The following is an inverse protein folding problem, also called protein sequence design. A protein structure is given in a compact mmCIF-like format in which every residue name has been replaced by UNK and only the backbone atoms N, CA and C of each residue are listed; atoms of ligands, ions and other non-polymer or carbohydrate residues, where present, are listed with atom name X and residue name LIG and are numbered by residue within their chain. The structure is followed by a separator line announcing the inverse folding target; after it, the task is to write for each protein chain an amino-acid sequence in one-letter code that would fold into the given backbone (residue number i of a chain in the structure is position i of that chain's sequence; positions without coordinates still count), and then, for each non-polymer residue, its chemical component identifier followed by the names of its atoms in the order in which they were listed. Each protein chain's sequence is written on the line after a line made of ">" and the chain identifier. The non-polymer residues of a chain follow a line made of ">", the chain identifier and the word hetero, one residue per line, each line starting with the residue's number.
data_IF_910892890716
#
_entry.id   IF_910892890716
#
_cell.length_a   1.000
_cell.length_b   1.000
_cell.length_c   1.000
_cell.angle_alpha   90.00
_cell.angle_beta   90.00
_cell.angle_gamma   90.00
#
_symmetry.space_group_name_H-M   'P 1'
#
loop_
_entity.id
_entity.type
_entity.pdbx_description
1 polymer ?
#
# COMPACT_ATOMS: atom_id res chain seq x y z
N UNK A 1 7.21 -21.65 -6.17
CA UNK A 1 6.68 -23.48 -6.14
C UNK A 1 4.87 -23.56 -6.61
N UNK A 2 5.13 -23.72 -5.08
CA UNK A 2 3.76 -23.63 -4.23
C UNK A 2 2.04 -22.52 -5.42
N UNK A 3 2.58 -21.43 -5.12
CA UNK A 3 1.78 -20.50 -5.29
C UNK A 3 1.52 -20.73 -6.39
N UNK A 4 2.35 -20.52 -7.32
CA UNK A 4 2.64 -21.11 -9.08
C UNK A 4 1.26 -21.98 -9.11
N UNK A 5 1.69 -23.29 -8.85
CA UNK A 5 1.10 -24.49 -8.97
C UNK A 5 -0.49 -24.56 -8.37
N UNK A 6 -0.71 -23.40 -7.57
CA UNK A 6 -2.09 -23.30 -6.80
C UNK A 6 -2.69 -22.25 -7.79
N UNK A 7 -2.51 -21.57 -8.33
CA UNK A 7 -2.36 -20.53 -9.48
C UNK A 7 -3.32 -20.64 -10.82
N UNK A 8 -1.92 -21.97 -11.27
CA UNK A 8 -2.84 -22.75 -12.28
C UNK A 8 -3.41 -23.75 -12.12
N UNK A 9 -3.58 -24.23 -11.02
CA UNK A 9 -4.48 -25.64 -10.35
C UNK A 9 -6.13 -24.91 -10.93
N UNK A 10 -6.13 -23.99 -10.34
CA UNK A 10 -7.76 -23.53 -10.18
C UNK A 10 -8.19 -22.00 -9.16
N UNK A 11 -6.80 -21.36 -8.73
CA UNK A 11 -7.35 -20.60 -7.40
C UNK A 11 -7.87 -19.25 -8.25
N UNK A 12 -8.87 -18.43 -8.24
CA UNK A 12 -9.63 -17.16 -8.48
C UNK A 12 -8.92 -16.64 -7.71
N UNK A 13 -8.72 -16.01 -6.70
CA UNK A 13 -8.36 -15.09 -6.48
C UNK A 13 -6.62 -14.81 -5.87
N UNK A 14 -5.94 -14.35 -5.93
CA UNK A 14 -4.54 -13.90 -5.37
C UNK A 14 -3.95 -12.38 -4.73
N UNK A 15 -3.95 -12.33 -3.98
CA UNK A 15 -3.39 -10.99 -2.86
C UNK A 15 -2.36 -11.41 -2.55
N UNK A 16 -1.22 -10.41 -2.59
CA UNK A 16 0.41 -10.36 -2.48
C UNK A 16 0.99 -9.10 -2.07
N UNK A 17 1.92 -8.82 -1.67
CA UNK A 17 3.07 -7.78 -1.29
C UNK A 17 3.56 -7.70 -2.75
N UNK A 18 4.20 -6.91 -3.19
CA UNK A 18 5.06 -6.73 -4.79
C UNK A 18 5.93 -7.82 -4.79
N UNK A 19 6.98 -7.60 -3.55
CA UNK A 19 7.67 -9.08 -3.50
C UNK A 19 7.66 -10.81 -4.15
N UNK A 20 6.09 -10.78 -3.62
CA UNK A 20 5.22 -12.24 -3.86
C UNK A 20 5.26 -12.30 -5.29
N UNK A 21 4.63 -11.07 -5.81
CA UNK A 21 4.29 -11.03 -7.31
C UNK A 21 5.69 -11.26 -8.27
N UNK A 22 6.35 -10.38 -7.81
CA UNK A 22 7.81 -10.45 -8.57
C UNK A 22 8.51 -11.72 -8.45
N UNK A 23 8.62 -12.79 -7.07
CA UNK A 23 9.35 -14.20 -7.38
C UNK A 23 8.16 -15.00 -7.56
N UNK A 24 6.98 -14.86 -7.96
CA UNK A 24 6.03 -15.64 -8.80
C UNK A 24 6.43 -15.16 -10.48
N UNK A 25 6.90 -13.65 -10.88
CA UNK A 25 7.35 -13.35 -12.43
C UNK A 25 8.65 -14.63 -12.70
N UNK A 26 9.38 -14.03 -11.85
CA UNK A 26 10.96 -14.44 -11.97
C UNK A 26 10.83 -16.23 -12.12
N UNK A 27 10.10 -17.02 -10.86
CA UNK A 27 10.01 -17.92 -11.24
C UNK A 27 9.46 -18.99 -12.33
N UNK A 28 8.39 -17.94 -12.87
CA UNK A 28 7.46 -18.28 -14.42
C UNK A 28 8.33 -17.97 -15.37
N UNK A 29 9.22 -17.26 -14.72
CA UNK A 29 10.44 -17.06 -16.50
C UNK A 29 11.46 -18.34 -16.34
N UNK A 30 11.75 -18.56 -15.23
CA UNK A 30 12.73 -19.79 -14.91
C UNK A 30 11.94 -21.23 -15.45
N UNK A 31 10.51 -20.83 -15.48
CA UNK A 31 10.00 -22.06 -16.46
C UNK A 31 10.25 -22.30 -17.82
N UNK A 32 10.70 -21.11 -18.45
CA UNK A 32 10.49 -20.63 -19.71
C UNK A 32 9.37 -19.96 -20.00
N UNK A 33 8.37 -19.63 -19.57
CA UNK A 33 7.09 -18.97 -19.27
C UNK A 33 7.12 -17.24 -19.31
N UNK A 34 6.48 -16.33 -19.96
CA UNK A 34 6.41 -14.76 -20.22
C UNK A 34 4.78 -14.75 -19.45
N UNK A 35 4.00 -15.58 -19.09
CA UNK A 35 2.96 -15.49 -18.34
C UNK A 35 2.63 -16.55 -17.65
N UNK A 36 1.36 -15.93 -16.80
CA UNK A 36 0.88 -17.39 -15.67
C UNK A 36 0.45 -18.37 -16.52
N UNK A 37 -0.24 -17.80 -17.34
CA UNK A 37 -1.62 -18.76 -18.54
C UNK A 37 -2.55 -19.58 -17.38
N UNK A 38 -2.89 -18.85 -16.12
CA UNK A 38 -3.80 -19.41 -15.44
C UNK A 38 -5.40 -19.06 -16.06
N UNK A 39 -6.50 -20.33 -16.30
CA UNK A 39 -7.46 -20.11 -16.88
C UNK A 39 -8.63 -19.36 -15.99
N UNK A 40 -8.63 -19.58 -14.85
CA UNK A 40 -9.14 -19.39 -13.64
C UNK A 40 -9.06 -18.08 -12.44
N UNK A 41 -7.95 -17.43 -12.75
CA UNK A 41 -7.77 -16.39 -12.16
C UNK A 41 -8.44 -15.09 -12.36
N UNK A 42 -9.63 -14.44 -11.72
CA UNK A 42 -10.65 -13.47 -12.04
C UNK A 42 -10.01 -12.41 -11.24
N UNK A 43 -9.34 -12.32 -10.09
CA UNK A 43 -8.94 -10.96 -9.09
C UNK A 43 -7.76 -11.42 -8.96
N UNK A 44 -6.76 -10.04 -8.90
CA UNK A 44 -5.52 -9.98 -8.24
C UNK A 44 -5.58 -8.79 -7.78
N UNK A 45 -4.43 -8.75 -6.45
CA UNK A 45 -4.35 -7.47 -6.12
C UNK A 45 -2.79 -7.55 -5.14
N UNK A 46 -2.28 -5.77 -5.11
CA UNK A 46 -1.27 -5.66 -4.41
C UNK A 46 -1.49 -4.82 -3.33
N UNK A 47 -1.12 -5.00 -2.26
CA UNK A 47 -0.88 -3.95 -0.95
C UNK A 47 0.51 -3.74 -0.14
N UNK A 48 0.56 -2.93 0.48
CA UNK A 48 1.13 -2.58 1.63
C UNK A 48 2.32 -2.09 1.32
N UNK A 49 2.46 -1.37 -0.27
CA UNK A 49 3.21 -0.56 -0.75
C UNK A 49 2.90 0.23 -1.79
N UNK A 50 3.73 1.27 -2.41
CA UNK A 50 3.14 1.93 -3.25
C UNK A 50 3.40 1.26 -4.69
N UNK A 51 2.13 1.63 -5.55
CA UNK A 51 2.33 0.66 -6.86
C UNK A 51 2.71 1.69 -8.30
N UNK A 52 4.37 0.96 -8.90
CA UNK A 52 4.50 1.56 -9.62
C UNK A 52 3.39 1.08 -11.03
N UNK A 53 3.46 2.29 -11.47
CA UNK A 53 2.69 2.19 -12.97
C UNK A 53 3.58 1.18 -14.15
N UNK A 54 4.72 1.34 -13.84
CA UNK A 54 5.12 0.26 -15.16
C UNK A 54 5.05 -0.70 -14.59
N UNK A 55 5.52 -1.23 -13.24
CA UNK A 55 4.60 -2.50 -12.86
C UNK A 55 3.76 -3.14 -12.81
N UNK A 56 3.07 -2.30 -12.24
CA UNK A 56 1.60 -2.50 -12.80
C UNK A 56 1.15 -3.25 -14.23
N UNK A 57 1.73 -2.71 -15.11
CA UNK A 57 1.67 -3.00 -16.38
C UNK A 57 2.11 -4.63 -16.81
N UNK A 58 3.45 -4.33 -16.42
CA UNK A 58 3.69 -5.89 -16.47
C UNK A 58 3.49 -6.99 -15.69
N UNK A 59 2.64 -6.73 -14.34
CA UNK A 59 1.63 -7.61 -13.80
C UNK A 59 0.12 -8.09 -14.42
N UNK A 60 -0.46 -6.63 -14.98
CA UNK A 60 -0.93 -7.15 -15.74
C UNK A 60 -1.17 -7.85 -16.98
N UNK A 61 0.12 -7.62 -17.64
CA UNK A 61 0.47 -8.87 -18.94
C UNK A 61 0.55 -10.19 -18.31
N UNK A 62 1.46 -10.25 -17.26
CA UNK A 62 1.74 -11.76 -16.55
C UNK A 62 0.71 -12.25 -16.21
N UNK A 63 -0.70 -12.00 -15.63
CA UNK A 63 -1.40 -12.06 -15.03
C UNK A 63 -2.71 -12.55 -16.04
N UNK A 64 -2.45 -11.56 -17.46
CA UNK A 64 -3.61 -11.61 -17.77
C UNK A 64 -5.58 -10.99 -17.20
N UNK A 65 -5.23 -10.26 -16.08
CA UNK A 65 -6.12 -9.42 -15.55
C UNK A 65 -6.05 -8.10 -14.99
N UNK A 66 -6.77 -7.34 -14.16
CA UNK A 66 -6.19 -6.24 -13.83
C UNK A 66 -5.93 -6.24 -12.66
N UNK A 67 -4.74 -5.45 -12.37
CA UNK A 67 -4.28 -5.67 -10.69
C UNK A 67 -4.69 -4.51 -10.32
N UNK A 68 -5.72 -4.65 -8.92
CA UNK A 68 -5.98 -4.29 -7.98
C UNK A 68 -5.02 -3.51 -7.09
N UNK A 69 -5.40 -2.54 -6.43
CA UNK A 69 -4.25 -1.71 -5.18
C UNK A 69 -5.11 -1.48 -3.96
N UNK A 70 -4.98 -1.51 -3.02
CA UNK A 70 -5.59 -1.12 -1.42
C UNK A 70 -5.10 -1.00 -0.97
N UNK A 71 -5.49 -0.29 0.44
CA UNK A 71 -4.96 0.34 1.74
C UNK A 71 -5.47 -0.17 2.88
N UNK A 72 -5.01 -0.79 3.82
CA UNK A 72 -5.41 -0.86 5.65
C UNK A 72 -4.76 -1.31 6.20
N UNK A 73 -4.75 -1.57 7.54
CA UNK A 73 -3.49 -2.05 8.10
C UNK A 73 -4.82 -3.59 8.94
N UNK A 74 -4.41 -3.71 10.20
CA UNK A 74 -4.70 -5.18 11.18
C UNK A 74 -5.59 -4.29 11.91
N UNK A 75 -5.86 -3.38 12.42
CA UNK A 75 -6.58 -2.52 13.28
C UNK A 75 -7.90 -2.31 12.47
N UNK A 76 -8.24 -2.32 10.99
CA UNK A 76 -9.08 -1.58 9.99
C UNK A 76 -9.16 -2.94 9.58
N UNK A 77 -9.20 -4.14 10.23
CA UNK A 77 -9.70 -5.70 9.42
C UNK A 77 -9.33 -5.66 8.08
N UNK A 78 -8.05 -5.46 8.22
CA UNK A 78 -6.92 -5.78 6.64
C UNK A 78 -7.60 -4.37 5.44
N UNK A 79 -8.80 -3.75 5.47
CA UNK A 79 -9.45 -3.09 4.30
C UNK A 79 -9.48 -1.44 4.96
N UNK A 80 -9.13 -0.46 4.18
CA UNK A 80 -9.83 1.00 4.34
C UNK A 80 -10.15 0.93 2.89
N UNK A 81 -9.53 1.38 2.09
CA UNK A 81 -9.70 1.41 0.73
C UNK A 81 -9.22 0.17 -0.55
N UNK A 82 -10.13 -0.14 -1.75
CA UNK A 82 -9.42 -0.31 -2.58
C UNK A 82 -9.66 -0.20 -3.97
N UNK A 83 -8.80 -0.21 -5.11
CA UNK A 83 -9.73 -0.26 -6.23
C UNK A 83 -10.51 -1.31 -6.67
N UNK A 84 -11.09 -0.35 -8.31
CA UNK A 84 -11.98 -1.42 -9.11
C UNK A 84 -11.91 -1.09 -10.29
N UNK A 85 -10.21 -1.43 -10.69
CA UNK A 85 -9.92 -1.02 -11.79
C UNK A 85 -10.07 -1.85 -13.05
N UNK A 86 -10.49 -1.58 -14.61
CA UNK A 86 -9.81 -2.65 -15.87
C UNK A 86 -8.97 -2.82 -15.94
N UNK A 87 -8.49 -3.40 -16.64
CA UNK A 87 -7.00 -3.83 -17.07
C UNK A 87 -6.49 -2.90 -18.02
N UNK A 88 -5.29 -2.34 -17.62
CA UNK A 88 -4.66 -1.16 -18.10
C UNK A 88 -5.16 0.27 -17.97
N UNK A 89 -6.02 0.56 -16.96
CA UNK A 89 -6.16 1.28 -16.40
C UNK A 89 -4.47 1.88 -15.48
N UNK A 90 -4.52 3.25 -15.34
CA UNK A 90 -3.01 4.02 -15.40
C UNK A 90 -3.31 4.43 -13.98
N UNK A 91 -4.39 3.84 -13.51
CA UNK A 91 -4.51 4.56 -11.60
C UNK A 91 -3.57 3.49 -10.78
N UNK A 92 -2.92 4.31 -10.11
CA UNK A 92 -1.95 3.49 -8.88
C UNK A 92 -2.49 3.84 -7.36
N UNK A 93 -3.11 4.92 -7.42
CA UNK A 93 -4.11 5.29 -5.20
C UNK A 93 -4.35 3.64 -5.29
N UNK A 94 -4.98 4.37 -3.93
CA UNK A 94 -5.16 3.14 -3.28
C UNK A 94 -6.81 2.90 -3.35
N UNK A 95 -7.49 3.60 -4.47
CA UNK A 95 -8.73 3.40 -4.89
C UNK A 95 -9.43 4.38 -3.84
N UNK A 96 -10.76 4.37 -3.66
CA UNK A 96 -12.03 4.78 -2.67
C UNK A 96 -12.08 4.03 -1.63
N UNK A 97 -12.87 4.81 -0.49
CA UNK A 97 -13.09 4.21 0.54
C UNK A 97 -14.11 2.76 0.05
N UNK A 98 -13.92 1.94 0.91
CA UNK A 98 -14.44 0.12 1.00
C UNK A 98 -15.92 0.78 1.18
N UNK A 99 -17.29 0.14 1.23
CA UNK A 99 -18.61 0.67 1.21
C UNK A 99 -18.79 0.18 3.23
N UNK A 100 -19.01 1.70 3.75
CA UNK A 100 -19.42 1.54 5.16
C UNK A 100 -18.06 2.12 6.00
N UNK A 101 -17.43 2.40 4.74
CA UNK A 101 -16.32 3.47 5.63
C UNK A 101 -15.86 4.56 5.20
N UNK A 102 -15.69 5.47 6.34
CA UNK A 102 -15.15 6.93 6.17
C UNK A 102 -13.74 7.04 6.32
N UNK A 103 -13.30 7.80 5.48
CA UNK A 103 -11.75 8.10 5.63
C UNK A 103 -11.61 9.70 5.74
N UNK A 104 -11.15 10.68 6.09
CA UNK A 104 -10.95 11.49 6.39
C UNK A 104 -8.62 11.84 6.28
N UNK A 105 -8.66 12.98 5.97
CA UNK A 105 -6.95 13.55 6.38
C UNK A 105 -7.08 14.69 7.44
N UNK A 106 -6.33 14.28 8.02
CA UNK A 106 -6.05 15.18 9.42
C UNK A 106 -4.74 16.02 8.81
N UNK A 107 -4.74 17.72 8.46
CA UNK A 107 -3.73 18.04 8.29
C UNK A 107 -2.93 18.87 9.16
N UNK A 108 -3.27 18.70 10.12
CA UNK A 108 -2.79 19.74 11.51
C UNK A 108 -1.36 18.05 11.95
N UNK A 109 -1.16 17.19 11.81
CA UNK A 109 -0.15 16.39 12.23
C UNK A 109 1.13 16.82 11.63
N UNK A 110 2.47 16.06 12.34
CA UNK A 110 3.47 16.22 11.81
C UNK A 110 3.67 15.80 10.81
N UNK A 111 4.90 16.24 9.65
CA UNK A 111 4.58 16.18 8.33
C UNK A 111 3.48 16.65 7.37
N UNK A 112 2.46 17.13 8.01
CA UNK A 112 0.83 17.30 7.00
C UNK A 112 1.47 19.34 6.57
N UNK A 113 -0.13 18.99 5.56
CA UNK A 113 0.56 20.21 4.64
C UNK A 113 -1.18 20.55 4.76
N UNK A 114 -1.01 21.71 3.70
CA UNK A 114 -2.45 21.70 2.49
C UNK A 114 -2.40 20.72 1.58
N UNK A 115 -2.31 19.79 1.26
CA UNK A 115 -2.17 18.68 0.70
C UNK A 115 -2.12 17.27 0.98
N UNK A 116 -1.74 17.05 2.06
CA UNK A 116 -2.00 16.04 2.81
C UNK A 116 -1.89 16.03 3.90
N UNK A 117 -2.32 15.01 4.93
CA UNK A 117 -2.11 14.74 6.30
C UNK A 117 -2.04 13.19 6.55
N UNK A 118 -2.68 13.18 8.23
CA UNK A 118 -2.75 11.75 8.44
C UNK A 118 -3.64 10.78 7.97
N UNK A 119 -3.93 10.08 7.19
CA UNK A 119 -5.43 8.93 7.17
C UNK A 119 -6.41 8.29 8.24
N UNK A 120 -7.41 9.27 8.36
CA UNK A 120 -7.58 9.09 9.61
C UNK A 120 -9.19 7.77 9.06
N UNK A 121 -9.33 6.83 9.48
CA UNK A 121 -10.39 5.99 9.00
C UNK A 121 -11.51 5.86 9.87
N UNK A 122 -12.74 5.27 9.51
CA UNK A 122 -13.86 5.10 11.04
C UNK A 122 -14.76 4.39 10.15
N UNK A 123 -15.38 3.11 11.11
CA UNK A 123 -16.38 2.22 10.17
C UNK A 123 -16.65 1.48 11.57
N UNK A 124 -17.19 0.36 10.86
CA UNK A 124 -17.34 -1.09 11.55
C UNK A 124 -16.54 -2.40 11.64
N UNK A 125 -15.31 -2.00 10.93
CA UNK A 125 -14.23 -2.35 10.49
C UNK A 125 -13.11 -2.09 11.03
N UNK A 126 -12.98 -1.03 11.71
CA UNK A 126 -12.09 -0.46 12.75
C UNK A 126 -12.22 -1.43 14.13
N UNK A 127 -10.93 -1.77 14.56
CA UNK A 127 -10.82 -2.75 15.67
C UNK A 127 -11.57 -1.84 17.23
N UNK A 128 -11.44 -2.59 18.43
CA UNK A 128 -12.09 -2.35 19.71
C UNK A 128 -11.04 -1.79 20.60
N UNK A 129 -9.87 -1.43 20.03
CA UNK A 129 -8.58 -1.31 20.61
C UNK A 129 -7.57 -2.72 21.00
N UNK A 130 -6.72 -2.58 21.25
CA UNK A 130 -5.57 -2.88 21.90
C UNK A 130 -5.79 -3.63 22.99
N UNK A 131 -5.41 -5.01 22.76
CA UNK A 131 -5.40 -6.10 23.52
C UNK A 131 -4.94 -5.52 25.40
N UNK A 132 -5.97 -5.23 26.17
CA UNK A 132 -5.32 -5.04 27.57
C UNK A 132 -4.51 -4.44 27.58
N UNK A 133 -4.68 -2.57 26.70
CA UNK A 133 -3.77 -1.65 26.51
C UNK A 133 -4.79 -0.40 26.25
N UNK A 134 -5.17 -0.24 27.40
CA UNK A 134 -6.13 1.14 27.26
C UNK A 134 -5.41 2.54 26.74
N UNK A 135 -4.22 2.63 27.25
CA UNK A 135 -3.78 3.82 27.04
C UNK A 135 -2.95 3.98 25.69
N UNK A 136 -2.73 3.06 24.91
CA UNK A 136 -2.10 2.82 23.28
C UNK A 136 -3.58 3.05 22.58
N UNK A 137 -5.08 2.60 23.28
CA UNK A 137 -5.96 2.80 22.38
C UNK A 137 -6.54 4.02 22.12
N UNK A 138 -6.45 4.87 23.29
CA UNK A 138 -7.04 5.96 23.54
C UNK A 138 -5.84 6.76 22.86
N UNK A 139 -4.87 6.66 22.48
CA UNK A 139 -3.94 7.41 21.37
C UNK A 139 -4.30 7.34 19.84
N UNK A 140 -5.18 6.39 19.69
CA UNK A 140 -5.23 5.83 18.52
C UNK A 140 -6.76 6.13 17.96
N UNK A 141 -7.45 5.40 18.62
CA UNK A 141 -9.44 5.72 18.81
C UNK A 141 -9.75 7.71 19.36
N UNK A 142 -10.32 8.37 18.69
CA UNK A 142 -10.69 9.17 19.44
C UNK A 142 -11.96 9.18 20.02
N UNK A 143 -12.64 10.26 20.40
CA UNK A 143 -14.58 9.97 20.88
C UNK A 143 -15.20 10.03 20.17
N UNK A 144 -15.01 10.43 18.77
CA UNK A 144 -15.71 10.39 17.44
C UNK A 144 -15.98 9.10 16.82
N UNK A 145 -15.16 8.06 17.09
CA UNK A 145 -14.89 7.17 16.65
C UNK A 145 -13.57 6.71 15.44
N UNK A 146 -13.18 7.79 14.90
CA UNK A 146 -11.84 7.94 13.87
C UNK A 146 -10.77 7.15 14.87
N UNK A 147 -10.28 6.13 13.75
CA UNK A 147 -8.98 5.71 13.97
C UNK A 147 -7.73 6.71 13.41
N UNK A 148 -6.61 6.96 14.19
CA UNK A 148 -5.99 7.62 13.59
C UNK A 148 -4.78 6.12 13.38
N UNK A 149 -4.58 6.32 11.93
CA UNK A 149 -3.45 5.32 11.11
C UNK A 149 -1.83 5.35 11.40
N UNK A 150 -1.41 6.98 11.63
CA UNK A 150 -0.09 7.25 11.70
C UNK A 150 0.23 7.58 10.19
N UNK A 151 -0.51 7.38 9.17
CA UNK A 151 0.06 7.35 7.84
C UNK A 151 -0.65 8.15 6.79
N UNK A 152 0.88 8.84 6.28
CA UNK A 152 0.72 10.29 5.73
C UNK A 152 -0.06 9.71 4.36
N UNK A 153 -1.44 10.41 4.05
CA UNK A 153 -1.92 10.53 2.51
C UNK A 153 -2.87 11.59 2.11
N UNK A 154 -3.22 11.81 1.15
CA UNK A 154 -3.85 12.91 0.52
C UNK A 154 -5.39 11.95 -0.32
N UNK A 155 -6.53 12.50 -0.89
CA UNK A 155 -7.90 12.71 -1.59
C UNK A 155 -7.89 13.35 -2.40
N UNK A 156 -7.37 12.60 -3.74
CA UNK A 156 -7.88 13.09 -4.72
C UNK A 156 -9.22 14.52 -5.29
N UNK A 157 -9.28 15.40 -6.66
CA UNK A 157 -10.45 15.23 -6.38
C UNK A 157 -11.56 14.34 -6.98
N UNK A 158 -11.27 13.15 -7.38
CA UNK A 158 -11.91 12.08 -7.96
C UNK A 158 -12.53 11.26 -6.37
N UNK A 159 -12.06 11.44 -5.23
CA UNK A 159 -11.78 10.77 -4.02
C UNK A 159 -11.17 9.61 -3.97
N UNK A 160 -10.46 9.34 -4.53
CA UNK A 160 -9.50 8.50 -4.64
C UNK A 160 -7.94 8.54 -3.38
N UNK A 161 -7.84 7.41 -2.54
CA UNK A 161 -6.79 7.94 -1.37
C UNK A 161 -5.54 7.55 -1.90
N UNK A 162 -4.53 8.31 -1.69
CA UNK A 162 -3.12 8.34 -2.13
C UNK A 162 -2.24 7.89 -0.97
N UNK A 163 -1.63 6.93 -0.97
CA UNK A 163 -0.61 6.97 0.38
C UNK A 163 0.90 7.11 0.18
N UNK A 164 1.16 8.13 0.74
CA UNK A 164 2.50 8.84 0.69
C UNK A 164 3.52 8.61 1.56
N UNK A 165 3.39 7.59 2.75
CA UNK A 165 4.40 7.12 3.57
C UNK A 165 3.25 7.03 5.05
N UNK A 166 4.66 7.22 6.24
CA UNK A 166 4.49 7.17 7.34
C UNK A 166 4.53 8.46 7.87
N UNK A 167 3.90 9.21 8.86
CA UNK A 167 3.90 10.29 9.48
C UNK A 167 5.42 10.00 10.38
N UNK A 168 5.88 8.83 10.92
CA UNK A 168 6.75 9.06 11.92
C UNK A 168 7.92 7.83 11.20
N UNK A 169 7.81 7.88 10.00
CA UNK A 169 8.86 7.29 9.57
C UNK A 169 9.64 8.66 8.58
N UNK A 170 8.86 9.43 8.65
CA UNK A 170 9.49 10.85 7.73
C UNK A 170 11.19 11.24 8.26
N UNK A 171 11.66 11.43 7.53
CA UNK A 171 13.09 11.33 7.46
C UNK A 171 13.56 13.19 7.22
N UNK A 172 14.09 13.67 8.58
CA UNK A 172 14.24 14.98 8.28
C UNK A 172 16.10 15.30 8.23
N UNK A 173 16.00 15.49 7.29
CA UNK A 173 17.51 15.77 6.44
C UNK A 173 18.60 17.12 6.30
N UNK A 174 18.76 18.14 7.03
CA UNK A 174 19.13 19.57 6.62
C UNK A 174 17.93 20.15 6.28
N UNK A 175 16.69 19.99 7.20
CA UNK A 175 15.37 20.93 7.20
C UNK A 175 14.59 20.51 5.86
N UNK A 176 14.75 19.48 5.27
CA UNK A 176 14.00 18.79 4.41
C UNK A 176 12.92 17.50 4.34
N UNK A 177 11.98 17.30 4.15
CA UNK A 177 11.02 16.38 4.39
C UNK A 177 11.53 15.34 3.27
N UNK A 178 12.32 14.27 3.63
CA UNK A 178 12.62 12.96 2.92
C UNK A 178 11.65 11.91 3.04
N UNK A 179 10.90 11.41 2.33
CA UNK A 179 9.52 10.36 2.28
C UNK A 179 10.33 9.47 2.11
N UNK A 180 10.51 8.50 3.07
CA UNK A 180 11.20 7.22 2.48
C UNK A 180 10.96 6.07 1.38
N UNK A 181 9.01 5.89 0.88
CA UNK A 181 8.50 5.77 -0.23
C UNK A 181 9.28 6.14 -1.67
N UNK A 182 9.75 7.47 -1.21
CA UNK A 182 9.71 8.16 -3.21
C UNK A 182 11.11 7.87 -2.89
N UNK A 183 12.14 7.77 -2.00
CA UNK A 183 13.52 7.18 -1.71
C UNK A 183 13.67 5.83 -2.72
N UNK A 184 12.54 5.09 -1.73
CA UNK A 184 12.86 3.39 -2.28
C UNK A 184 12.31 3.33 -3.43
N UNK A 185 11.30 4.18 -4.41
CA UNK A 185 10.79 3.78 -5.36
C UNK A 185 11.91 4.61 -6.47
N UNK A 186 12.92 5.54 -6.24
CA UNK A 186 13.92 5.60 -7.36
C UNK A 186 15.02 5.01 -7.11
N UNK A 187 15.10 3.80 -6.25
CA UNK A 187 16.31 3.13 -5.93
C UNK A 187 15.55 1.88 -6.71
N UNK A 188 14.37 1.26 -6.17
CA UNK A 188 13.62 0.11 -6.83
C UNK A 188 13.82 0.07 -8.41
N UNK A 189 13.56 1.19 -9.36
CA UNK A 189 13.58 1.61 -10.22
C UNK A 189 15.04 1.04 -10.93
N UNK A 190 15.95 0.62 -10.38
CA UNK A 190 17.45 0.64 -11.00
C UNK A 190 17.98 -1.17 -10.94
N UNK A 191 18.08 -1.76 -12.28
CA UNK A 191 18.07 -2.86 -12.71
C UNK A 191 18.87 -3.99 -12.06
N UNK A 192 19.96 -3.49 -10.89
CA UNK A 192 20.42 -4.42 -9.92
C UNK A 192 19.78 -4.79 -8.43
N UNK A 193 18.87 -3.60 -8.03
CA UNK A 193 18.18 -3.46 -7.04
C UNK A 193 16.86 -4.40 -7.03
N UNK A 194 16.67 -5.43 -6.12
CA UNK A 194 15.82 -6.44 -5.64
C UNK A 194 14.63 -5.07 -5.55
N UNK A 195 14.82 -5.15 -4.17
CA UNK A 195 13.91 -3.95 -3.26
C UNK A 195 15.22 -3.51 -2.53
N UNK A 196 14.70 -2.06 -1.95
CA UNK A 196 15.22 -0.50 -1.39
C UNK A 196 14.35 -0.78 0.10
N UNK A 197 14.87 -0.34 1.00
CA UNK A 197 14.29 0.13 2.22
C UNK A 197 15.16 1.36 2.78
N UNK A 198 14.25 2.60 3.47
CA UNK A 198 14.95 3.60 3.63
C UNK A 198 14.46 3.91 4.43
N UNK A 199 15.63 4.12 5.98
CA UNK A 199 15.42 4.70 7.11
C UNK A 199 16.05 5.88 7.74
N UNK A 200 15.57 6.56 8.33
CA UNK A 200 16.76 7.62 9.53
C UNK A 200 17.52 7.00 10.26
N UNK A 201 18.69 8.15 10.02
CA UNK A 201 19.50 7.19 10.72
C UNK A 201 19.84 8.96 12.02
N UNK A 202 19.90 8.89 13.15
CA UNK A 202 19.73 10.18 14.20
C UNK A 202 21.42 10.45 14.15
N UNK A 203 22.09 11.41 13.62
CA UNK A 203 22.82 11.57 14.28
C UNK A 203 23.08 13.09 14.30
N UNK A 204 23.39 13.81 15.61
CA UNK A 204 23.87 15.47 16.09
C UNK A 204 22.53 16.47 16.03
N UNK A 205 21.02 15.27 16.00
CA UNK A 205 19.46 15.94 15.95
C UNK A 205 19.22 15.90 14.76
N UNK A 206 19.64 15.77 13.57
CA UNK A 206 19.29 15.70 12.61
C UNK A 206 19.21 14.18 11.99
N UNK A 207 18.21 13.76 10.59
CA UNK A 207 18.24 12.13 10.27
C UNK A 207 19.10 12.15 8.86
N UNK A 208 20.05 11.25 8.61
CA UNK A 208 21.05 10.83 7.80
C UNK A 208 20.61 9.80 6.64
#
# INVERSE_FOLDING_TARGET
>A
KVVYAALRAGVTLFSGVPQMHALLMQYTKEQGLKALGSKTLRYVSSGAAPLDPTWKREAEAFYGVALQNGYGMTETTAGVSATRNDIGAVDTSAGPALPGVEIAIDHQVEGGNASMGEVLSRGPHVMKGYYRNSEETAKVLDADGWMHTGDLGQIDEQGLLHILGRSKELIIHGGFNVYPPEVEAALNDHPLVVQAAVIGRPKDGDEE
#
